data_IF_455448655550
#
_entry.id   IF_455448655550
#
_cell.length_a   1.000
_cell.length_b   1.000
_cell.length_c   1.000
_cell.angle_alpha   90.00
_cell.angle_beta   90.00
_cell.angle_gamma   90.00
#
_symmetry.space_group_name_H-M   'P 1'
#
loop_
_entity.id
_entity.type
_entity.pdbx_description
1 polymer ?
#
# COMPACT_ATOMS: atom_id res chain seq x y z
N UNK A 1 16.44 -22.91 -9.95
CA UNK A 1 15.57 -22.55 -10.62
C UNK A 1 14.88 -23.14 -12.06
N UNK A 2 13.47 -24.23 -11.32
CA UNK A 2 13.46 -24.89 -12.53
C UNK A 2 12.45 -23.86 -13.44
N UNK A 3 11.26 -24.18 -14.29
CA UNK A 3 10.53 -23.21 -14.94
C UNK A 3 9.33 -22.86 -14.61
N UNK A 4 9.00 -23.70 -12.93
CA UNK A 4 7.77 -23.42 -12.56
C UNK A 4 8.18 -22.83 -11.23
N UNK A 5 8.97 -22.39 -10.49
CA UNK A 5 9.84 -21.52 -9.53
C UNK A 5 10.13 -19.87 -10.37
N UNK A 6 10.49 -20.01 -11.16
CA UNK A 6 10.69 -18.30 -12.06
C UNK A 6 8.95 -18.17 -12.80
N UNK A 7 8.20 -19.15 -12.66
CA UNK A 7 6.56 -18.77 -12.92
C UNK A 7 6.17 -17.90 -12.09
N UNK A 8 5.83 -19.22 -10.51
CA UNK A 8 5.35 -18.32 -9.24
C UNK A 8 6.37 -17.46 -9.45
N UNK A 9 7.60 -17.16 -9.00
CA UNK A 9 7.67 -15.81 -9.13
C UNK A 9 7.67 -14.32 -9.88
N UNK A 10 7.17 -15.09 -10.83
CA UNK A 10 6.56 -13.73 -11.64
C UNK A 10 5.23 -13.32 -11.43
N UNK A 11 4.41 -14.46 -11.05
CA UNK A 11 3.16 -14.69 -10.73
C UNK A 11 2.70 -13.62 -9.20
N UNK A 12 3.68 -14.04 -8.52
CA UNK A 12 3.82 -13.36 -7.03
C UNK A 12 3.97 -11.85 -7.18
N UNK A 13 5.31 -11.89 -7.85
CA UNK A 13 5.63 -10.15 -7.96
C UNK A 13 4.61 -9.25 -8.64
N UNK A 14 4.03 -10.16 -9.96
CA UNK A 14 2.39 -9.54 -10.37
C UNK A 14 1.22 -9.23 -9.19
N UNK A 15 1.13 -10.21 -8.61
CA UNK A 15 0.42 -9.79 -7.57
C UNK A 15 0.65 -8.46 -5.90
N UNK A 16 1.89 -8.28 -6.59
CA UNK A 16 2.41 -7.34 -5.54
C UNK A 16 2.44 -5.94 -6.02
N UNK A 17 2.44 -5.61 -7.61
CA UNK A 17 2.36 -4.81 -8.44
C UNK A 17 0.48 -4.23 -8.26
N UNK A 18 0.56 -4.92 -8.50
CA UNK A 18 -1.48 -4.81 -8.45
C UNK A 18 -2.18 -4.52 -6.85
N UNK A 19 -1.27 -5.49 -6.27
CA UNK A 19 -1.71 -4.46 -5.09
C UNK A 19 -1.51 -3.24 -4.79
N UNK A 20 -0.25 -3.02 -5.21
CA UNK A 20 0.49 -1.61 -5.28
C UNK A 20 -0.57 -0.60 -6.04
N UNK A 21 -0.82 -0.77 -7.14
CA UNK A 21 -1.89 -0.20 -8.27
C UNK A 21 -2.82 -0.03 -7.22
N UNK A 22 -4.01 -0.84 -6.54
CA UNK A 22 -5.00 -0.78 -5.86
C UNK A 22 -4.83 0.45 -4.76
N UNK A 23 -3.70 0.29 -3.71
CA UNK A 23 -3.89 0.86 -2.91
C UNK A 23 -3.31 2.69 -3.58
N UNK A 24 -2.77 3.16 -4.27
CA UNK A 24 -2.69 4.67 -4.92
C UNK A 24 -3.98 4.76 -5.26
N UNK A 25 -4.63 3.74 -6.05
CA UNK A 25 -6.44 3.90 -6.34
C UNK A 25 -7.27 4.48 -5.34
N UNK A 26 -6.36 4.33 -3.91
CA UNK A 26 -7.27 4.30 -2.58
C UNK A 26 -8.08 2.77 -2.56
N UNK A 27 -8.17 2.05 -3.16
CA UNK A 27 -8.60 0.58 -2.79
C UNK A 27 -7.73 -0.15 -2.06
N UNK A 28 -8.11 0.25 -0.77
CA UNK A 28 -7.09 -0.35 0.60
C UNK A 28 -7.53 -2.23 0.97
N UNK A 29 -8.83 -1.80 0.10
CA UNK A 29 -9.60 -3.36 0.90
C UNK A 29 -9.16 -4.41 -0.17
N UNK A 30 -8.91 -4.10 -1.72
CA UNK A 30 -8.95 -4.94 -2.44
C UNK A 30 -6.74 -5.22 -2.79
N UNK A 31 -5.85 -3.92 -2.56
CA UNK A 31 -4.88 -3.96 -2.23
C UNK A 31 -4.93 -4.94 -1.25
N UNK A 32 -5.01 -5.02 0.25
CA UNK A 32 -4.95 -6.28 1.07
C UNK A 32 -4.91 -7.44 0.79
N UNK A 33 -5.99 -7.78 0.16
CA UNK A 33 -6.32 -9.27 -0.16
C UNK A 33 -5.36 -9.95 -1.49
N UNK A 34 -4.47 -8.84 -2.34
CA UNK A 34 -3.61 -8.95 -3.21
C UNK A 34 -2.69 -9.23 -2.26
N UNK A 35 -1.83 -8.52 -1.69
CA UNK A 35 -0.96 -8.36 -0.62
C UNK A 35 -0.74 -9.74 0.20
N UNK A 36 -1.87 -10.42 0.55
CA UNK A 36 -2.30 -11.55 1.36
C UNK A 36 -2.00 -12.44 0.64
N UNK A 37 -2.33 -12.78 -0.72
CA UNK A 37 -2.34 -13.64 -1.57
C UNK A 37 -1.14 -14.13 -2.06
N UNK A 38 0.09 -12.75 -2.01
CA UNK A 38 1.51 -12.79 -2.45
C UNK A 38 2.76 -13.44 -1.46
N UNK A 39 1.76 -13.00 -0.10
CA UNK A 39 2.58 -13.53 1.28
C UNK A 39 1.98 -14.43 1.21
N UNK A 40 1.19 -15.52 1.39
CA UNK A 40 0.51 -17.40 0.75
C UNK A 40 1.74 -17.51 -0.13
N UNK A 41 1.99 -17.22 -0.96
CA UNK A 41 2.93 -17.71 -2.14
C UNK A 41 4.03 -17.69 -1.50
N UNK A 42 4.22 -17.03 -0.79
CA UNK A 42 5.92 -16.75 0.04
C UNK A 42 6.56 -15.55 -0.27
N UNK A 43 5.99 -14.52 -1.07
CA UNK A 43 6.80 -13.69 -0.77
C UNK A 43 6.61 -12.55 0.39
N UNK A 44 7.93 -12.48 1.44
CA UNK A 44 8.09 -11.77 2.24
C UNK A 44 8.28 -10.12 2.13
N UNK A 45 8.17 -9.62 1.36
CA UNK A 45 7.67 -8.25 0.92
C UNK A 45 6.50 -7.98 0.66
N UNK A 46 5.81 -8.85 0.44
CA UNK A 46 3.77 -8.33 1.07
C UNK A 46 3.79 -8.49 1.78
N UNK A 47 3.79 -9.23 3.35
CA UNK A 47 4.08 -9.51 4.51
C UNK A 47 4.40 -7.91 5.15
N UNK A 48 4.96 -7.44 4.78
CA UNK A 48 5.65 -5.53 4.88
C UNK A 48 4.87 -4.66 4.38
N UNK A 49 4.86 -4.99 3.13
CA UNK A 49 3.45 -4.19 2.63
C UNK A 49 1.94 -4.19 3.05
N UNK A 50 1.95 -5.21 3.38
CA UNK A 50 0.36 -5.48 3.92
C UNK A 50 0.23 -5.03 5.74
N UNK A 51 1.60 -5.06 6.57
CA UNK A 51 1.66 -4.20 7.97
C UNK A 51 1.61 -2.82 7.23
N UNK A 52 2.07 -1.96 6.38
CA UNK A 52 1.92 -0.85 6.12
C UNK A 52 1.04 -0.36 6.00
N UNK A 53 0.30 -1.12 5.18
CA UNK A 53 -1.15 -1.17 4.83
C UNK A 53 -2.29 -0.76 5.84
N UNK A 54 -2.25 -1.92 6.59
CA UNK A 54 -3.00 -2.18 7.80
C UNK A 54 -2.76 -0.74 8.71
N UNK A 55 -1.33 -0.34 9.02
CA UNK A 55 -0.88 0.97 9.84
C UNK A 55 -1.71 1.98 9.42
N UNK A 56 -1.70 1.97 7.76
CA UNK A 56 -2.20 3.14 7.05
C UNK A 56 -3.71 3.35 7.16
N UNK A 57 -4.30 1.87 7.10
CA UNK A 57 -6.16 2.03 6.99
C UNK A 57 -6.52 1.92 8.93
N UNK A 58 -5.86 1.87 9.29
CA UNK A 58 -5.99 1.85 11.06
C UNK A 58 -5.89 3.23 11.63
N UNK A 59 -4.91 4.11 10.87
CA UNK A 59 -4.44 5.78 11.43
C UNK A 59 -5.43 6.31 10.38
N UNK A 60 -6.40 6.73 10.88
CA UNK A 60 -7.18 7.63 10.06
C UNK A 60 -6.41 9.21 9.93
N UNK A 61 -6.15 9.69 11.08
CA UNK A 61 -5.28 10.67 10.90
C UNK A 61 -3.61 10.77 9.85
N UNK A 62 -3.36 9.44 10.21
CA UNK A 62 -1.61 9.34 9.24
C UNK A 62 -2.34 9.37 7.32
N UNK A 63 -3.66 9.18 7.00
CA UNK A 63 -4.05 8.91 5.97
C UNK A 63 -4.24 10.54 5.27
N UNK A 64 -4.15 11.85 5.63
CA UNK A 64 -4.16 12.99 4.98
C UNK A 64 -3.13 13.49 4.57
N UNK A 65 -1.95 12.53 5.03
CA UNK A 65 -0.48 12.87 4.46
C UNK A 65 -0.28 13.09 2.80
N UNK A 66 -0.91 12.45 2.11
CA UNK A 66 -0.78 12.47 1.00
C UNK A 66 -1.59 13.20 -0.24
N UNK A 67 -1.51 14.36 0.44
CA UNK A 67 -1.95 15.56 -0.18
C UNK A 67 -0.67 16.31 -0.56
N UNK A 68 0.28 15.54 -1.13
CA UNK A 68 1.85 16.08 -1.49
C UNK A 68 1.37 16.13 -3.37
N UNK A 69 0.38 15.76 -4.13
CA UNK A 69 -0.22 16.27 -5.09
C UNK A 69 -0.42 17.46 -5.22
N UNK A 70 -0.69 18.09 -4.34
CA UNK A 70 -1.47 19.57 -4.47
C UNK A 70 -2.67 19.71 -3.91
N UNK A 71 -3.48 19.52 -2.72
CA UNK A 71 -4.61 20.14 -2.79
C UNK A 71 -5.01 20.20 -1.66
N UNK A 72 -4.92 21.38 -1.11
CA UNK A 72 -5.02 21.55 0.59
C UNK A 72 -6.35 22.16 0.86
N UNK A 73 -6.97 22.49 1.80
CA UNK A 73 -7.82 23.35 2.15
C UNK A 73 -7.69 23.03 3.95
N UNK A 74 -7.22 23.82 4.70
CA UNK A 74 -7.33 25.42 5.07
C UNK A 74 -6.03 25.66 4.21
N UNK A 75 -5.65 26.52 3.57
CA UNK A 75 -4.02 26.95 3.31
C UNK A 75 -4.22 28.42 4.16
N UNK A 76 -4.24 28.61 5.02
CA UNK A 76 -4.27 29.40 6.27
C UNK A 76 -2.96 28.90 7.39
N UNK A 77 -1.77 29.82 7.21
CA UNK A 77 -0.72 30.08 8.07
C UNK A 77 -0.90 30.58 9.38
N UNK A 78 -1.35 29.49 10.25
CA UNK A 78 -1.63 29.92 11.61
C UNK A 78 -0.47 30.44 12.61
N UNK A 79 -0.58 31.81 12.69
CA UNK A 79 0.60 32.53 13.41
C UNK A 79 0.36 32.14 14.77
N UNK A 80 1.32 32.45 15.61
CA UNK A 80 1.59 32.21 16.72
C UNK A 80 1.50 31.77 18.09
N UNK A 81 1.13 30.82 19.03
CA UNK A 81 0.56 31.29 20.72
C UNK A 81 -0.02 32.56 21.26
N UNK A 82 -1.09 31.86 21.61
CA UNK A 82 -1.60 32.93 23.13
C UNK A 82 -2.10 31.25 23.48
#
# INVERSE_FOLDING_TARGET
>A
MTFKEAADAGHIRALTDLAWLREEAGDYAEAERLYRQAADAGESGALTDLARLREWAGDPESGERFRRFGLDAEGEIEAPWE
#
